data_IF_569662543050
#
_entry.id   IF_569662543050
#
_cell.length_a   1.000
_cell.length_b   1.000
_cell.length_c   1.000
_cell.angle_alpha   90.00
_cell.angle_beta   90.00
_cell.angle_gamma   90.00
#
_symmetry.space_group_name_H-M   'P 1'
#
loop_
_entity.id
_entity.type
_entity.pdbx_description
1 polymer ?
#
# COMPACT_ATOMS: atom_id res chain seq x y z
N UNK A 1 16.26 -18.65 5.96
CA UNK A 1 16.01 -16.99 5.79
C UNK A 1 14.45 -16.63 5.31
N UNK A 2 13.82 -16.05 6.31
CA UNK A 2 12.37 -15.67 5.92
C UNK A 2 12.32 -15.06 5.12
N UNK A 3 11.48 -15.42 3.90
CA UNK A 3 11.24 -15.47 2.74
C UNK A 3 10.38 -13.97 2.16
N UNK A 4 9.49 -13.59 3.06
CA UNK A 4 8.69 -12.81 3.41
C UNK A 4 9.02 -11.30 2.78
N UNK A 5 7.82 -11.18 1.18
CA UNK A 5 7.66 -9.78 1.09
C UNK A 5 6.93 -9.21 1.56
N UNK A 6 6.57 -9.55 2.46
CA UNK A 6 5.96 -8.57 2.90
C UNK A 6 5.82 -7.94 5.06
N UNK A 7 6.08 -6.50 5.49
CA UNK A 7 5.93 -6.79 6.64
C UNK A 7 4.48 -6.94 7.66
N UNK A 8 4.70 -7.73 8.64
CA UNK A 8 3.79 -7.27 10.10
C UNK A 8 3.75 -5.86 10.68
N UNK A 9 2.96 -5.07 10.57
CA UNK A 9 3.07 -3.78 11.51
C UNK A 9 4.12 -3.42 12.49
N UNK A 10 4.55 -4.52 13.54
CA UNK A 10 5.18 -3.88 14.28
C UNK A 10 6.48 -4.48 13.88
N UNK A 11 6.76 -4.76 12.54
CA UNK A 11 8.02 -5.15 12.26
C UNK A 11 8.83 -4.14 11.56
N UNK A 12 8.31 -3.00 11.65
CA UNK A 12 8.68 -1.56 10.83
C UNK A 12 8.63 -0.75 11.47
N UNK A 13 10.23 -0.12 11.41
CA UNK A 13 11.16 0.68 12.35
C UNK A 13 10.64 2.30 11.52
N UNK A 14 11.34 2.59 12.44
CA UNK A 14 11.41 4.15 11.83
C UNK A 14 12.58 4.22 10.92
N UNK A 15 12.46 4.81 9.99
CA UNK A 15 13.59 5.17 8.87
C UNK A 15 13.17 4.10 7.54
N UNK A 16 12.85 2.87 7.78
CA UNK A 16 11.76 2.10 6.71
C UNK A 16 10.93 2.38 5.87
N UNK A 17 11.18 2.33 4.84
CA UNK A 17 10.26 2.66 3.28
C UNK A 17 9.63 0.82 3.50
N UNK A 18 8.39 1.17 2.95
CA UNK A 18 7.39 -0.02 2.71
C UNK A 18 6.32 0.61 1.73
N UNK A 19 6.10 -0.80 0.90
CA UNK A 19 4.87 -0.23 -0.11
C UNK A 19 3.71 -0.74 -0.18
N UNK A 20 2.07 -0.14 -0.15
CA UNK A 20 0.92 -0.69 -0.41
C UNK A 20 0.11 -0.59 -1.49
N UNK A 21 -0.23 -1.40 -1.83
CA UNK A 21 -0.91 -1.63 -3.40
C UNK A 21 -2.29 -1.48 -3.11
N UNK A 22 -3.16 -0.52 -3.56
CA UNK A 22 -4.46 -0.18 -4.01
C UNK A 22 -5.11 -0.33 -5.41
N UNK A 23 -6.17 -0.64 -5.19
CA UNK A 23 -7.22 -0.25 -6.44
C UNK A 23 -7.87 1.44 -6.80
N UNK A 24 -7.54 2.18 -6.77
CA UNK A 24 -8.15 3.43 -7.47
C UNK A 24 -9.56 3.39 -8.57
N UNK A 25 -10.42 3.62 -7.70
CA UNK A 25 -11.69 3.24 -8.14
C UNK A 25 -12.16 5.00 -8.95
N UNK A 26 -11.53 6.41 -8.29
CA UNK A 26 -12.28 7.34 -8.07
C UNK A 26 -11.45 8.52 -9.07
N UNK A 27 -9.66 8.05 -9.30
CA UNK A 27 -9.50 9.12 -10.68
C UNK A 27 -9.60 9.30 -12.08
N UNK A 28 -10.45 7.74 -12.27
CA UNK A 28 -10.83 8.16 -13.89
C UNK A 28 -11.74 6.79 -14.47
N UNK A 29 -11.79 7.07 -15.54
CA UNK A 29 -13.43 5.90 -16.03
C UNK A 29 -12.87 4.35 -15.55
N UNK A 30 -11.87 4.13 -15.49
CA UNK A 30 -11.36 2.21 -15.12
C UNK A 30 -10.76 2.46 -13.84
N UNK A 31 -10.92 1.38 -12.74
CA UNK A 31 -9.90 1.57 -12.49
C UNK A 31 -8.39 1.45 -12.20
N UNK A 32 -7.57 2.09 -11.58
CA UNK A 32 -6.27 1.72 -11.96
C UNK A 32 -5.42 1.55 -10.71
N UNK A 33 -4.63 0.28 -10.79
CA UNK A 33 -3.72 -0.20 -9.94
C UNK A 33 -2.77 1.09 -9.33
N UNK A 34 -2.39 1.07 -8.03
CA UNK A 34 -1.80 2.15 -7.69
C UNK A 34 -1.00 1.15 -6.53
N UNK A 35 0.30 1.96 -6.54
CA UNK A 35 1.15 1.19 -5.75
C UNK A 35 2.01 2.66 -4.82
N UNK A 36 1.68 2.99 -3.50
CA UNK A 36 1.89 4.07 -2.81
C UNK A 36 3.37 3.55 -1.98
N UNK A 37 4.44 4.70 -2.01
CA UNK A 37 5.18 4.20 -0.98
C UNK A 37 5.27 5.00 -0.07
N UNK A 38 5.59 4.46 1.58
CA UNK A 38 5.57 5.43 2.94
C UNK A 38 7.02 5.32 3.36
N UNK A 39 7.04 6.04 4.23
CA UNK A 39 8.06 6.12 5.43
C UNK A 39 8.20 6.21 6.44
N UNK A 40 8.29 5.14 7.58
CA UNK A 40 8.26 5.43 8.91
C UNK A 40 8.70 6.12 9.77
N UNK A 41 8.37 6.63 10.45
CA UNK A 41 8.64 8.25 11.49
C UNK A 41 8.66 7.55 12.90
N UNK A 42 9.30 8.03 13.76
CA UNK A 42 9.44 8.01 15.11
C UNK A 42 8.21 8.49 15.88
N UNK A 43 7.74 9.29 16.30
CA UNK A 43 6.92 9.89 16.99
C UNK A 43 6.18 11.80 16.51
N UNK A 44 6.29 12.15 15.36
CA UNK A 44 5.91 13.51 15.15
C UNK A 44 5.36 13.62 14.07
N UNK A 45 4.65 13.77 13.72
CA UNK A 45 4.20 13.82 12.78
C UNK A 45 2.20 13.96 12.20
N UNK A 46 1.70 14.47 11.12
CA UNK A 46 0.37 14.60 10.62
C UNK A 46 -0.39 13.27 10.83
N UNK A 47 -1.80 13.52 11.52
CA UNK A 47 -3.05 12.78 11.47
C UNK A 47 -3.62 13.06 10.33
N UNK A 48 -4.07 12.60 9.34
CA UNK A 48 -4.94 12.60 8.51
C UNK A 48 -5.94 12.34 8.92
N UNK A 49 -7.07 13.33 8.29
CA UNK A 49 -8.11 13.57 8.64
C UNK A 49 -9.10 12.29 7.69
N UNK A 50 -10.74 12.26 8.41
CA UNK A 50 -11.28 11.00 7.74
C UNK A 50 -11.32 11.37 6.07
N UNK A 51 -11.42 10.50 5.55
CA UNK A 51 -11.23 10.27 3.99
C UNK A 51 -10.41 11.20 3.44
N UNK A 52 -9.18 11.02 4.15
CA UNK A 52 -7.87 11.87 3.42
C UNK A 52 -6.96 11.13 3.16
N UNK A 53 -5.79 10.82 2.07
CA UNK A 53 -5.00 10.20 1.70
C UNK A 53 -3.69 10.16 2.97
N UNK A 54 -3.47 9.01 3.06
CA UNK A 54 -2.23 8.76 4.34
C UNK A 54 -0.80 9.99 3.79
N UNK A 55 -0.24 10.37 4.60
CA UNK A 55 1.06 11.40 4.19
C UNK A 55 2.39 10.43 4.01
N UNK A 56 2.69 11.16 3.34
CA UNK A 56 4.24 10.05 2.65
C UNK A 56 4.78 9.24 4.48
N UNK A 57 4.79 10.35 4.67
CA UNK A 57 5.57 10.26 6.15
C UNK A 57 4.59 9.54 7.34
N UNK A 58 4.72 7.85 7.93
CA UNK A 58 3.88 7.60 8.98
C UNK A 58 4.65 7.31 9.97
N UNK A 59 3.30 7.39 10.91
CA UNK A 59 3.59 7.50 12.36
C UNK A 59 3.21 5.57 12.81
N UNK A 60 4.06 4.95 13.77
CA UNK A 60 3.99 3.82 14.12
C UNK A 60 2.00 3.41 14.18
N UNK A 61 1.49 3.98 15.08
CA UNK A 61 -0.20 3.82 14.72
C UNK A 61 -0.71 4.00 13.84
N UNK A 62 -0.24 4.79 12.73
CA UNK A 62 -0.65 4.49 11.09
C UNK A 62 -0.07 3.13 10.71
N UNK A 63 0.69 3.33 10.54
CA UNK A 63 1.42 1.48 9.91
C UNK A 63 0.26 0.65 10.58
N UNK A 64 -0.09 0.80 11.98
CA UNK A 64 -0.96 -0.35 12.40
C UNK A 64 -2.42 -0.33 11.73
N UNK A 65 -2.90 1.17 11.73
CA UNK A 65 -4.24 1.06 10.97
C UNK A 65 -4.30 0.99 9.28
N UNK A 66 -3.46 1.19 8.59
CA UNK A 66 -2.98 0.87 7.23
C UNK A 66 -2.91 -0.79 7.68
N UNK A 67 -2.16 -1.20 8.25
CA UNK A 67 -1.84 -2.85 8.00
C UNK A 67 -3.28 -3.53 9.15
N UNK A 68 -4.39 -3.00 8.97
CA UNK A 68 -5.51 -3.97 9.28
C UNK A 68 -6.14 -4.27 7.95
N UNK A 69 -5.65 -2.52 7.12
CA UNK A 69 -6.66 -2.84 6.04
C UNK A 69 -6.05 -3.76 4.74
N UNK A 70 -4.63 -3.35 4.67
CA UNK A 70 -4.02 -3.48 3.56
C UNK A 70 -2.25 -4.46 4.21
N UNK A 71 -2.33 -4.73 3.07
CA UNK A 71 -0.43 -5.96 3.18
C UNK A 71 0.45 -4.36 3.05
N UNK A 72 1.12 -4.47 3.42
CA UNK A 72 2.67 -3.79 4.14
C UNK A 72 3.81 -4.71 3.19
N UNK A 73 4.30 -3.96 2.04
CA UNK A 73 5.23 -5.26 1.21
C UNK A 73 6.82 -4.12 1.56
N UNK A 74 7.54 -5.04 1.66
CA UNK A 74 9.32 -4.69 1.51
C UNK A 74 9.29 -3.94 0.77
N UNK A 75 9.09 -4.10 -0.62
CA UNK A 75 9.42 -3.81 -1.75
C UNK A 75 7.97 -3.36 -2.73
N UNK A 76 8.54 -2.44 -3.86
CA UNK A 76 7.40 -2.14 -4.54
C UNK A 76 7.12 -2.82 -5.75
N UNK A 77 8.48 -4.09 -6.20
CA UNK A 77 7.96 -4.88 -7.28
C UNK A 77 7.06 -6.10 -6.33
N UNK A 78 7.63 -6.86 -5.37
CA UNK A 78 6.42 -7.52 -4.49
C UNK A 78 4.87 -6.50 -4.61
N UNK A 79 4.51 -5.42 -3.99
CA UNK A 79 3.50 -4.71 -4.42
C UNK A 79 2.86 -4.38 -5.53
N UNK A 80 3.33 -4.45 -6.86
CA UNK A 80 3.24 -4.45 -8.50
C UNK A 80 2.69 -5.95 -8.38
N UNK A 81 3.68 -6.75 -7.94
CA UNK A 81 3.16 -8.24 -8.18
C UNK A 81 1.79 -8.57 -8.07
N UNK A 82 1.31 -7.45 -6.50
CA UNK A 82 -0.01 -8.90 -6.05
C UNK A 82 -1.44 -7.59 -6.84
N UNK A 83 -0.78 -6.68 -7.40
CA UNK A 83 -2.15 -6.07 -8.41
C UNK A 83 -1.85 -6.76 -9.82
N UNK A 84 -1.59 -8.04 -10.35
CA UNK A 84 -1.13 -8.70 -11.27
C UNK A 84 -2.70 -9.36 -11.80
N UNK A 85 -3.26 -9.93 -10.78
CA UNK A 85 -4.21 -10.70 -11.68
C UNK A 85 -5.70 -9.58 -11.38
N UNK A 86 -5.10 -8.79 -11.23
CA UNK A 86 -6.41 -7.32 -11.35
C UNK A 86 -6.23 -6.93 -13.04
N UNK A 87 -4.93 -6.28 -13.28
CA UNK A 87 -4.60 -6.53 -14.48
C UNK A 87 -4.97 -7.20 -15.75
N UNK A 88 -4.95 -8.46 -15.28
CA UNK A 88 -5.13 -9.56 -16.30
C UNK A 88 -6.61 -9.69 -16.56
N UNK A 89 -7.47 -9.37 -15.51
CA UNK A 89 -8.85 -9.30 -15.37
C UNK A 89 -9.18 -8.13 -16.46
N UNK A 90 -9.21 -6.83 -16.10
CA UNK A 90 -9.21 -5.80 -16.98
C UNK A 90 -8.73 -5.54 -18.03
N UNK A 91 -7.75 -6.63 -18.53
CA UNK A 91 -7.39 -7.12 -20.08
C UNK A 91 -8.20 -8.07 -20.86
N UNK A 92 -9.05 -8.45 -20.05
CA UNK A 92 -9.81 -9.65 -20.39
C UNK A 92 -10.73 -8.96 -21.81
N UNK A 93 -10.90 -9.22 -22.84
CA UNK A 93 -11.60 -8.95 -23.87
C UNK A 93 -13.33 -9.63 -23.31
N UNK A 94 -14.32 -8.61 -22.76
CA UNK A 94 -15.61 -8.84 -23.05
C UNK A 94 -16.53 -9.45 -24.33
N UNK A 95 -16.02 -10.89 -23.73
CA UNK A 95 -17.01 -11.86 -25.24
C UNK A 95 -18.28 -11.00 -25.31
N UNK A 96 -18.57 -10.50 -26.16
CA UNK A 96 -20.52 -10.14 -26.26
C UNK A 96 -21.31 -11.40 -27.10
#
# INVERSE_FOLDING_TARGET
MSSRHTYRPEEIRAGQTFFVSYIDFVRGPLPVPVVIEYLATSRRGYWPAECEVYPYRLRPELIKRLGADCTLYRTRRSAARALKPFLAFLQRPRSH
#
